data_IF_931037163180
#
_entry.id   IF_931037163180
#
_cell.length_a   1.000
_cell.length_b   1.000
_cell.length_c   1.000
_cell.angle_alpha   90.00
_cell.angle_beta   90.00
_cell.angle_gamma   90.00
#
_symmetry.space_group_name_H-M   'P 1'
#
loop_
_entity.id
_entity.type
_entity.pdbx_description
1 polymer ?
#
# COMPACT_ATOMS: atom_id res chain seq x y z
N UNK A 1 26.55 34.69 -37.12
CA UNK A 1 27.82 35.02 -35.60
C UNK A 1 26.88 35.52 -34.83
N UNK A 2 26.18 34.90 -33.79
CA UNK A 2 24.94 35.43 -33.10
C UNK A 2 25.54 34.53 -31.75
N UNK A 3 25.68 36.03 -31.09
CA UNK A 3 26.65 35.58 -29.60
C UNK A 3 25.60 34.71 -28.41
N UNK A 4 26.20 34.09 -27.86
CA UNK A 4 25.52 33.09 -26.49
C UNK A 4 25.32 33.78 -25.47
N UNK A 5 24.09 33.72 -24.67
CA UNK A 5 24.50 34.72 -23.66
C UNK A 5 25.48 33.89 -22.46
N UNK A 6 26.39 34.90 -21.58
CA UNK A 6 27.27 34.84 -20.92
C UNK A 6 26.98 34.34 -19.03
N UNK A 7 25.55 33.54 -19.05
CA UNK A 7 24.91 33.40 -17.53
C UNK A 7 25.07 31.41 -17.65
N UNK A 8 25.97 30.84 -18.68
CA UNK A 8 26.04 29.66 -18.68
C UNK A 8 27.71 28.90 -18.56
N UNK A 9 28.83 30.47 -18.11
CA UNK A 9 29.92 30.03 -17.79
C UNK A 9 30.22 30.02 -16.78
N UNK A 10 29.66 31.39 -15.49
CA UNK A 10 29.66 31.61 -14.27
C UNK A 10 29.26 30.12 -13.30
N UNK A 11 28.32 29.08 -13.82
CA UNK A 11 27.60 28.58 -13.34
C UNK A 11 28.54 27.47 -12.92
N UNK A 12 29.33 26.47 -14.03
CA UNK A 12 30.56 25.33 -14.05
C UNK A 12 31.60 26.11 -13.65
N UNK A 13 32.08 27.37 -13.30
CA UNK A 13 33.57 27.29 -12.38
C UNK A 13 32.72 27.78 -11.13
N UNK A 14 31.46 27.92 -10.66
CA UNK A 14 31.16 27.83 -9.16
C UNK A 14 31.56 26.39 -8.72
N UNK A 15 30.84 25.08 -9.88
CA UNK A 15 30.59 24.17 -9.24
C UNK A 15 32.05 23.40 -9.03
N UNK A 16 33.38 23.81 -9.68
CA UNK A 16 35.00 23.31 -9.44
C UNK A 16 35.62 23.36 -8.35
N UNK A 17 34.95 24.79 -7.46
CA UNK A 17 35.26 25.03 -6.42
C UNK A 17 35.09 24.93 -4.87
N UNK A 18 34.01 23.48 -5.19
CA UNK A 18 33.48 22.80 -3.92
C UNK A 18 34.13 21.05 -4.16
N UNK A 19 34.78 21.11 -4.50
CA UNK A 19 35.47 19.61 -4.79
C UNK A 19 37.12 19.76 -4.47
N UNK A 20 37.83 20.78 -4.07
CA UNK A 20 39.02 21.16 -3.53
C UNK A 20 39.01 22.17 -2.32
N UNK A 21 38.81 21.49 -1.48
CA UNK A 21 39.21 22.33 -0.20
C UNK A 21 38.93 21.50 1.18
N UNK A 22 39.33 19.89 1.30
CA UNK A 22 40.05 19.36 2.22
C UNK A 22 40.47 18.33 2.17
N UNK A 23 42.09 18.48 2.59
CA UNK A 23 42.91 17.67 2.57
C UNK A 23 42.79 16.42 4.04
N UNK A 24 42.24 15.11 3.66
CA UNK A 24 42.32 14.15 4.89
C UNK A 24 43.52 13.59 4.96
N UNK A 25 44.10 13.78 6.38
CA UNK A 25 45.50 13.06 6.58
C UNK A 25 45.59 11.46 6.54
N UNK A 26 46.54 10.57 5.91
CA UNK A 26 47.06 9.78 5.58
C UNK A 26 47.70 9.05 6.99
N UNK A 27 47.07 8.33 7.54
CA UNK A 27 47.07 6.66 8.24
C UNK A 27 46.91 6.51 9.68
N UNK A 28 46.66 5.46 9.86
CA UNK A 28 46.56 4.42 11.26
C UNK A 28 47.07 5.27 12.71
N UNK A 29 45.91 4.13 13.23
CA UNK A 29 45.98 3.40 14.28
C UNK A 29 44.76 3.28 14.97
N UNK A 30 44.74 1.48 14.70
CA UNK A 30 44.11 0.67 16.10
C UNK A 30 43.27 1.03 17.52
N UNK A 31 42.40 0.84 17.12
CA UNK A 31 41.39 0.44 18.90
C UNK A 31 41.25 1.45 19.38
N UNK A 32 39.38 1.53 19.30
CA UNK A 32 38.84 1.16 20.58
C UNK A 32 37.71 0.54 19.59
N UNK A 33 37.30 -0.78 20.54
CA UNK A 33 36.04 -1.80 20.64
C UNK A 33 35.24 -0.94 21.76
N UNK A 34 34.11 -1.31 21.58
CA UNK A 34 32.73 -1.16 22.22
C UNK A 34 31.88 0.28 22.20
N UNK A 35 30.75 -0.20 22.11
CA UNK A 35 29.52 -0.54 22.62
C UNK A 35 28.58 -0.32 21.36
N UNK A 36 28.61 -1.26 20.26
CA UNK A 36 27.41 -1.68 19.83
C UNK A 36 27.01 -2.92 18.67
N UNK A 37 26.84 -4.01 20.14
CA UNK A 37 27.51 -5.76 19.62
C UNK A 37 25.87 -5.86 19.77
N UNK A 38 25.56 -6.46 18.08
CA UNK A 38 24.09 -7.37 18.55
C UNK A 38 24.13 -8.02 16.84
N UNK A 39 24.97 -7.62 15.94
CA UNK A 39 25.63 -8.15 14.86
C UNK A 39 26.44 -9.02 14.64
N UNK A 40 25.95 -10.48 15.41
CA UNK A 40 27.73 -10.92 14.98
C UNK A 40 26.96 -12.97 15.25
N UNK A 41 26.37 -12.87 14.19
CA UNK A 41 26.15 -14.62 13.52
C UNK A 41 26.03 -15.19 12.19
N UNK A 42 26.85 -14.80 10.90
CA UNK A 42 28.14 -15.83 11.19
C UNK A 42 28.60 -15.47 9.46
N UNK A 43 29.69 -15.33 9.74
CA UNK A 43 30.90 -14.40 8.59
C UNK A 43 31.57 -15.65 8.44
N UNK A 44 31.54 -16.50 7.04
CA UNK A 44 32.71 -17.41 6.60
C UNK A 44 32.68 -17.29 5.42
N UNK A 45 33.46 -17.02 4.79
CA UNK A 45 34.44 -16.63 3.41
C UNK A 45 34.54 -17.92 2.87
N UNK A 46 33.90 -18.67 1.66
CA UNK A 46 34.21 -19.72 1.09
C UNK A 46 34.16 -20.04 -0.70
N UNK A 47 34.86 -20.21 -0.89
CA UNK A 47 35.19 -19.57 -2.83
C UNK A 47 34.26 -20.09 -3.90
N UNK A 48 34.03 -19.52 -5.17
CA UNK A 48 34.18 -20.13 -6.24
C UNK A 48 33.90 -21.57 -6.62
N UNK A 49 33.01 -22.27 -7.21
CA UNK A 49 32.83 -23.68 -7.64
C UNK A 49 32.26 -24.28 -6.89
N UNK A 50 30.82 -24.86 -6.50
CA UNK A 50 29.78 -26.36 -6.47
C UNK A 50 28.78 -25.95 -7.01
N UNK A 51 28.24 -26.36 -8.05
CA UNK A 51 26.52 -26.69 -8.42
C UNK A 51 25.89 -27.31 -7.12
N UNK A 52 24.92 -26.65 -6.68
CA UNK A 52 23.96 -26.77 -5.38
C UNK A 52 22.86 -26.24 -5.60
N UNK A 53 21.73 -26.38 -6.10
CA UNK A 53 20.45 -26.29 -5.79
C UNK A 53 19.97 -25.13 -5.01
N UNK A 54 19.61 -23.70 -5.27
CA UNK A 54 18.91 -22.57 -4.44
C UNK A 54 17.91 -22.99 -3.77
N UNK A 55 17.98 -23.02 -2.47
CA UNK A 55 16.99 -23.33 -1.36
C UNK A 55 15.99 -22.90 -2.08
N UNK A 56 15.09 -24.21 -2.17
CA UNK A 56 13.61 -24.54 -2.79
C UNK A 56 12.80 -23.62 -2.03
N UNK A 57 12.29 -22.33 -2.39
CA UNK A 57 10.94 -21.67 -1.79
C UNK A 57 10.08 -22.98 -0.76
N UNK A 58 10.21 -22.90 0.62
CA UNK A 58 9.30 -23.35 1.19
C UNK A 58 8.19 -23.12 1.13
N UNK A 59 7.25 -24.04 0.18
CA UNK A 59 6.07 -23.56 0.27
C UNK A 59 5.72 -23.44 1.60
N UNK A 60 4.64 -22.32 1.36
CA UNK A 60 3.63 -21.83 2.52
C UNK A 60 2.67 -23.01 3.11
N UNK A 61 2.54 -23.92 2.57
CA UNK A 61 1.80 -24.98 3.20
C UNK A 61 2.89 -26.21 4.04
N UNK A 62 4.16 -25.80 4.02
CA UNK A 62 4.63 -26.58 5.25
C UNK A 62 5.24 -26.03 6.15
N UNK A 63 4.69 -25.05 6.15
CA UNK A 63 4.48 -24.17 7.88
C UNK A 63 4.21 -24.90 8.41
N UNK A 64 4.82 -25.28 10.02
CA UNK A 64 5.01 -26.56 11.32
C UNK A 64 3.30 -25.56 11.49
N UNK A 65 2.80 -27.00 11.28
CA UNK A 65 1.56 -26.27 12.62
C UNK A 65 1.34 -26.16 13.76
N UNK A 66 1.30 -25.01 14.27
CA UNK A 66 1.86 -24.70 15.80
C UNK A 66 0.85 -25.47 16.75
N UNK A 67 1.97 -26.11 17.43
CA UNK A 67 0.87 -27.11 18.26
C UNK A 67 -0.05 -26.31 18.99
N UNK A 68 -1.65 -26.79 19.68
CA UNK A 68 -2.24 -26.18 20.48
C UNK A 68 -1.80 -25.46 22.00
N UNK A 69 -1.88 -24.39 22.33
CA UNK A 69 -1.54 -24.24 23.43
C UNK A 69 -1.86 -24.55 24.46
N UNK A 70 -1.82 -25.26 25.25
CA UNK A 70 -1.42 -25.83 26.42
C UNK A 70 -2.48 -25.12 27.83
N UNK A 71 -2.50 -23.86 27.64
CA UNK A 71 -2.99 -23.04 28.62
C UNK A 71 -4.24 -23.07 28.13
N UNK A 72 -5.63 -22.55 28.33
CA UNK A 72 -6.95 -22.13 28.24
C UNK A 72 -6.46 -20.64 27.58
N UNK A 73 -7.59 -20.29 26.94
CA UNK A 73 -7.55 -18.78 26.50
C UNK A 73 -7.75 -18.11 28.14
N UNK A 74 -7.26 -17.03 28.32
CA UNK A 74 -8.11 -16.32 29.24
C UNK A 74 -9.66 -15.43 29.04
N UNK A 75 -9.97 -15.94 30.32
CA UNK A 75 -11.44 -15.70 30.23
C UNK A 75 -11.63 -14.32 29.76
N UNK A 76 -11.25 -13.19 29.59
CA UNK A 76 -11.08 -12.11 28.93
C UNK A 76 -11.54 -11.86 27.15
N UNK A 77 -10.24 -12.75 26.70
CA UNK A 77 -10.33 -12.99 25.43
C UNK A 77 -11.65 -13.84 25.02
N UNK A 78 -12.21 -14.94 25.75
CA UNK A 78 -13.83 -15.58 25.43
C UNK A 78 -14.89 -14.71 25.20
N UNK A 79 -15.05 -14.26 26.08
CA UNK A 79 -15.77 -12.83 26.17
C UNK A 79 -16.43 -11.83 25.09
N UNK A 80 -14.43 -11.12 25.00
CA UNK A 80 -14.46 -10.62 24.07
C UNK A 80 -15.12 -10.97 22.44
N UNK A 81 -14.25 -11.83 22.20
CA UNK A 81 -14.41 -13.17 21.04
C UNK A 81 -16.04 -13.40 20.85
N UNK A 82 -16.61 -13.73 21.55
CA UNK A 82 -18.20 -14.01 21.91
C UNK A 82 -18.88 -12.92 21.43
N UNK A 83 -18.16 -11.48 22.35
CA UNK A 83 -19.10 -10.28 21.80
C UNK A 83 -19.24 -9.57 20.51
N UNK A 84 -17.32 -9.82 20.32
CA UNK A 84 -17.52 -9.35 18.70
C UNK A 84 -18.25 -10.41 17.67
N UNK A 85 -18.41 -11.66 17.37
CA UNK A 85 -19.04 -12.47 17.12
C UNK A 85 -20.69 -12.02 16.94
N UNK A 86 -20.88 -11.83 17.92
CA UNK A 86 -22.88 -11.08 18.27
C UNK A 86 -22.81 -10.04 17.73
N UNK A 87 -21.71 -8.90 17.81
CA UNK A 87 -21.93 -7.71 17.21
C UNK A 87 -22.15 -7.40 15.82
N UNK A 88 -21.20 -8.71 15.57
CA UNK A 88 -20.22 -8.72 13.61
C UNK A 88 -21.44 -10.10 13.19
N UNK A 89 -22.13 -10.19 13.05
CA UNK A 89 -22.40 -12.09 12.27
C UNK A 89 -21.65 -12.00 10.97
N UNK A 90 -21.53 -11.27 10.09
CA UNK A 90 -21.19 -11.07 8.68
C UNK A 90 -19.68 -10.86 9.22
N UNK A 91 -18.83 -10.92 10.05
CA UNK A 91 -17.35 -9.99 10.01
C UNK A 91 -17.55 -8.94 10.45
N UNK A 92 -16.25 -8.45 10.89
CA UNK A 92 -15.77 -6.85 10.78
C UNK A 92 -15.95 -6.03 9.24
N UNK A 93 -16.52 -5.91 9.02
CA UNK A 93 -16.35 -4.48 7.97
C UNK A 93 -16.39 -3.05 7.71
N UNK A 94 -15.55 -2.23 8.02
CA UNK A 94 -15.22 -1.21 8.41
C UNK A 94 -16.16 -0.43 7.34
N UNK A 95 -16.97 0.80 7.51
CA UNK A 95 -18.04 0.91 6.70
C UNK A 95 -17.63 2.01 5.58
N UNK A 96 -15.87 2.69 5.95
CA UNK A 96 -15.70 3.89 5.40
C UNK A 96 -14.07 3.15 4.85
N UNK A 97 -14.53 1.97 4.16
CA UNK A 97 -12.94 1.54 2.98
C UNK A 97 -12.53 2.68 2.48
N UNK A 98 -10.85 2.87 2.64
CA UNK A 98 -10.23 3.55 1.60
C UNK A 98 -10.16 2.73 0.22
N UNK A 99 -10.54 2.66 -0.96
CA UNK A 99 -9.70 2.40 -1.94
C UNK A 99 -8.48 2.05 -2.45
N UNK A 100 -7.90 0.89 -3.11
CA UNK A 100 -6.58 0.92 -3.49
C UNK A 100 -6.07 2.34 -3.74
N UNK A 101 -6.55 2.13 -5.14
CA UNK A 101 -6.45 3.58 -5.99
C UNK A 101 -5.99 5.00 -4.90
N UNK A 102 -6.89 5.18 -4.32
CA UNK A 102 -6.96 6.28 -2.88
C UNK A 102 -5.73 6.48 -2.38
N UNK A 103 -5.36 5.16 -1.72
CA UNK A 103 -4.22 4.97 -0.92
C UNK A 103 -2.68 4.71 -1.53
N UNK A 104 -2.81 4.74 -3.24
CA UNK A 104 -1.81 4.76 -3.68
C UNK A 104 -1.83 6.69 -3.89
N UNK A 105 -3.22 7.20 -4.25
CA UNK A 105 -3.17 8.63 -4.60
C UNK A 105 -2.60 9.59 -3.40
N UNK A 106 -2.84 8.95 -2.07
CA UNK A 106 -2.41 9.60 -0.67
C UNK A 106 -0.75 9.74 -0.99
N UNK A 107 0.41 8.29 -1.07
CA UNK A 107 1.23 8.18 -1.28
C UNK A 107 1.80 8.99 -2.06
N UNK A 108 1.59 9.33 -3.56
CA UNK A 108 1.68 10.04 -4.88
C UNK A 108 1.75 11.76 -4.08
N UNK A 109 0.37 12.08 -3.08
CA UNK A 109 0.87 13.39 -2.92
C UNK A 109 1.58 13.59 -1.89
N UNK A 110 1.65 12.82 -0.76
CA UNK A 110 3.22 12.75 0.29
C UNK A 110 4.36 12.67 -0.64
N UNK A 111 4.76 11.75 -0.94
CA UNK A 111 5.84 12.33 -2.37
C UNK A 111 6.29 13.24 -2.61
N UNK A 112 5.39 13.80 -3.34
CA UNK A 112 5.19 15.34 -4.72
C UNK A 112 5.69 16.35 -3.25
N UNK A 113 4.91 16.73 -2.26
CA UNK A 113 5.41 17.35 -1.15
C UNK A 113 5.18 16.97 0.34
N UNK A 114 5.81 16.52 1.12
CA UNK A 114 5.64 16.38 2.39
C UNK A 114 5.64 17.04 3.08
N UNK A 115 5.82 18.12 3.27
CA UNK A 115 5.89 19.27 4.37
C UNK A 115 4.01 20.14 4.21
N UNK A 116 3.22 20.02 2.44
CA UNK A 116 2.20 20.68 2.38
C UNK A 116 1.29 19.56 2.64
N UNK A 117 1.24 18.54 2.41
CA UNK A 117 0.68 17.13 2.83
C UNK A 117 0.98 16.63 3.80
N UNK A 118 1.14 16.91 4.77
CA UNK A 118 1.29 15.89 6.17
C UNK A 118 0.57 15.42 6.32
N UNK A 119 0.98 14.62 7.60
CA UNK A 119 -0.15 13.25 8.13
C UNK A 119 -1.59 13.67 8.53
N UNK A 120 -1.53 14.94 9.02
CA UNK A 120 -3.01 15.52 9.76
C UNK A 120 -3.58 16.10 8.27
N UNK A 121 -3.01 17.06 7.54
CA UNK A 121 -3.25 17.28 6.09
C UNK A 121 -4.55 16.16 5.65
N UNK A 122 -3.63 14.82 5.18
CA UNK A 122 -3.83 14.06 4.64
C UNK A 122 -5.16 13.12 5.16
N UNK A 123 -5.08 12.83 6.49
CA UNK A 123 -6.23 12.19 7.83
C UNK A 123 -7.67 13.40 7.44
N UNK A 124 -7.47 14.75 7.18
CA UNK A 124 -8.68 15.49 6.95
C UNK A 124 -9.31 15.06 5.55
N UNK A 125 -8.43 15.02 4.90
CA UNK A 125 -8.88 15.36 3.26
C UNK A 125 -9.75 13.67 2.90
N UNK A 126 -8.89 12.47 3.34
CA UNK A 126 -9.51 11.45 3.11
C UNK A 126 -10.50 10.80 4.42
N UNK A 127 -10.77 11.74 4.82
CA UNK A 127 -12.00 11.11 6.47
C UNK A 127 -11.01 9.88 6.97
N UNK A 128 -9.83 9.50 7.58
CA UNK A 128 -9.27 8.60 8.18
C UNK A 128 -8.67 9.19 8.97
N UNK A 129 -8.09 7.83 10.15
CA UNK A 129 -7.35 8.16 11.32
C UNK A 129 -5.51 8.51 10.74
N UNK A 130 -5.62 9.58 11.51
CA UNK A 130 -4.04 10.04 11.53
C UNK A 130 -2.96 8.68 11.60
N UNK A 131 -3.42 7.82 12.48
CA UNK A 131 -2.91 6.37 12.76
C UNK A 131 -2.74 5.25 11.46
N UNK A 132 -3.93 5.50 10.85
CA UNK A 132 -3.77 4.75 9.30
C UNK A 132 -3.45 5.50 8.26
N UNK A 133 -2.83 6.49 8.46
CA UNK A 133 -2.37 7.34 7.19
C UNK A 133 -1.16 6.89 7.36
N UNK A 134 -0.31 6.89 8.98
CA UNK A 134 1.36 6.94 9.01
C UNK A 134 1.59 5.40 8.49
N UNK A 135 0.50 4.50 8.89
CA UNK A 135 0.81 2.96 8.43
C UNK A 135 1.06 2.58 6.51
N UNK A 136 0.05 4.13 6.22
CA UNK A 136 -0.03 3.61 4.86
C UNK A 136 1.21 4.14 4.07
N UNK A 137 1.72 5.25 4.79
CA UNK A 137 2.75 5.85 4.46
C UNK A 137 4.56 4.66 4.53
N UNK A 138 4.12 4.28 5.70
CA UNK A 138 5.04 3.08 6.27
C UNK A 138 5.13 1.92 5.40
N UNK A 139 4.63 1.61 4.99
CA UNK A 139 4.36 0.07 4.53
C UNK A 139 4.65 0.00 2.89
N UNK A 140 5.91 -0.67 2.95
CA UNK A 140 6.34 -1.03 1.60
C UNK A 140 5.99 -1.71 0.63
N UNK A 141 4.72 -2.58 0.96
CA UNK A 141 4.38 -3.72 0.03
C UNK A 141 3.51 -2.99 -1.18
N UNK A 142 4.31 -3.15 -2.35
CA UNK A 142 3.96 -2.83 -3.66
C UNK A 142 3.32 -4.23 -4.43
N UNK A 143 2.51 -4.49 -5.22
CA UNK A 143 1.93 -5.86 -5.49
C UNK A 143 2.55 -5.91 -7.38
N UNK A 144 3.26 -6.79 -7.84
CA UNK A 144 3.30 -6.90 -9.11
C UNK A 144 2.25 -6.59 -10.37
N UNK A 145 2.48 -5.69 -11.56
CA UNK A 145 1.66 -5.46 -12.58
C UNK A 145 0.41 -6.13 -12.60
N UNK A 146 0.80 -7.33 -12.67
CA UNK A 146 -0.23 -8.57 -12.86
C UNK A 146 -1.38 -8.89 -11.88
N UNK A 147 -0.65 -9.07 -10.35
CA UNK A 147 -1.41 -8.96 -9.59
C UNK A 147 -1.89 -7.41 -8.63
N UNK A 148 -1.57 -6.42 -9.61
CA UNK A 148 -2.48 -4.67 -9.21
C UNK A 148 -3.56 -5.18 -10.08
N UNK A 149 -3.94 -5.63 -11.71
CA UNK A 149 -4.77 -5.62 -12.63
C UNK A 149 -5.17 -6.92 -11.81
N UNK A 150 -5.32 -7.55 -10.89
CA UNK A 150 -6.08 -8.77 -10.35
C UNK A 150 -6.65 -7.85 -9.47
N UNK A 151 -6.02 -7.11 -8.34
CA UNK A 151 -6.66 -6.13 -7.24
C UNK A 151 -8.01 -5.54 -7.73
N UNK A 152 -7.39 -4.51 -8.88
CA UNK A 152 -8.43 -3.75 -9.66
C UNK A 152 -9.38 -4.34 -9.86
N UNK A 153 -9.27 -5.35 -10.68
CA UNK A 153 -10.79 -6.21 -11.39
C UNK A 153 -11.83 -6.97 -10.18
N UNK A 154 -10.88 -7.52 -8.86
CA UNK A 154 -11.76 -7.78 -7.82
C UNK A 154 -12.40 -6.84 -7.05
N UNK A 155 -11.79 -5.16 -7.30
CA UNK A 155 -12.21 -4.27 -6.30
C UNK A 155 -13.89 -4.14 -7.31
N UNK A 156 -13.54 -3.61 -8.93
CA UNK A 156 -14.13 -3.65 -9.64
C UNK A 156 -15.66 -4.75 -9.42
N UNK A 157 -15.66 -6.20 -9.57
CA UNK A 157 -16.39 -6.83 -9.59
C UNK A 157 -17.09 -6.91 -8.04
N UNK A 158 -16.33 -6.54 -6.86
CA UNK A 158 -17.25 -6.17 -5.42
C UNK A 158 -17.92 -5.10 -5.95
N UNK A 159 -17.83 -4.07 -6.09
CA UNK A 159 -18.67 -2.77 -6.88
C UNK A 159 -19.53 -2.81 -7.80
N UNK A 160 -19.60 -4.19 -8.76
CA UNK A 160 -20.96 -4.63 -9.56
C UNK A 160 -21.83 -5.18 -8.26
N UNK A 161 -20.77 -6.19 -8.03
CA UNK A 161 -21.73 -7.52 -7.17
C UNK A 161 -22.68 -6.54 -6.16
N UNK A 162 -22.13 -5.42 -5.09
CA UNK A 162 -23.04 -4.43 -4.71
C UNK A 162 -24.03 -3.92 -5.47
N UNK A 163 -23.65 -3.18 -6.51
CA UNK A 163 -25.15 -2.77 -7.62
C UNK A 163 -26.00 -3.55 -7.60
N UNK A 164 -25.30 -5.14 -8.03
CA UNK A 164 -26.38 -6.07 -8.93
C UNK A 164 -27.59 -6.29 -7.39
N UNK A 165 -26.66 -6.53 -6.38
CA UNK A 165 -27.57 -7.16 -4.70
C UNK A 165 -28.48 -5.75 -4.39
N UNK A 166 -28.31 -4.83 -4.21
CA UNK A 166 -29.04 -3.28 -3.95
C UNK A 166 -30.01 -3.90 -5.10
N UNK A 167 -29.60 -3.71 -6.58
CA UNK A 167 -30.30 -3.74 -7.68
C UNK A 167 -31.75 -4.79 -7.48
N UNK A 168 -31.36 -5.97 -7.15
CA UNK A 168 -32.49 -7.37 -7.07
C UNK A 168 -32.81 -7.04 -5.77
N UNK A 169 -32.57 -6.35 -4.58
CA UNK A 169 -33.29 -5.93 -3.24
C UNK A 169 -34.42 -5.05 -3.55
N UNK A 170 -34.18 -3.74 -4.31
CA UNK A 170 -35.38 -3.19 -5.05
C UNK A 170 -36.01 -3.78 -5.59
N UNK A 171 -35.95 -4.38 -6.17
CA UNK A 171 -36.97 -5.72 -7.30
C UNK A 171 -37.83 -6.79 -6.44
N UNK A 172 -37.46 -7.08 -5.41
CA UNK A 172 -37.83 -8.06 -4.39
C UNK A 172 -38.94 -7.35 -2.84
N UNK A 173 -38.14 -5.89 -3.14
CA UNK A 173 -38.97 -5.13 -2.14
C UNK A 173 -40.22 -4.42 -2.98
N UNK A 174 -40.47 -4.85 -4.33
CA UNK A 174 -41.73 -4.55 -5.09
C UNK A 174 -41.81 -3.03 -5.34
N UNK A 175 -40.95 -2.03 -4.50
CA UNK A 175 -40.56 -0.62 -5.45
C UNK A 175 -40.00 -1.33 -6.83
N UNK A 176 -41.10 -1.20 -7.57
CA UNK A 176 -40.77 -1.72 -9.40
C UNK A 176 -39.68 0.07 -9.11
N UNK A 177 -38.41 -0.83 -9.89
CA UNK A 177 -37.11 0.07 -10.24
C UNK A 177 -38.02 0.93 -11.43
N UNK A 178 -37.09 2.21 -12.08
CA UNK A 178 -37.97 2.56 -12.88
C UNK A 178 -37.73 1.45 -14.21
N UNK A 179 -39.26 1.44 -14.26
CA UNK A 179 -39.73 0.50 -15.15
C UNK A 179 -39.40 0.76 -16.76
N UNK A 180 -39.58 -0.40 -17.57
CA UNK A 180 -39.43 0.11 -18.94
C UNK A 180 -40.43 1.02 -19.01
N UNK A 181 -41.12 1.67 -18.77
CA UNK A 181 -41.81 2.87 -18.30
C UNK A 181 -41.23 4.43 -18.63
N UNK A 182 -39.80 4.21 -18.09
CA UNK A 182 -38.99 5.36 -18.11
C UNK A 182 -38.17 5.57 -19.42
N UNK A 183 -37.57 4.55 -19.70
CA UNK A 183 -37.00 4.26 -21.24
C UNK A 183 -38.06 4.61 -22.39
N UNK A 184 -39.54 4.87 -22.30
CA UNK A 184 -40.28 5.06 -23.51
C UNK A 184 -40.73 7.12 -23.02
N UNK A 185 -40.39 7.42 -22.48
CA UNK A 185 -40.44 8.96 -21.94
C UNK A 185 -39.37 9.91 -23.14
N UNK A 186 -38.37 9.37 -23.22
CA UNK A 186 -37.20 10.17 -23.78
C UNK A 186 -37.96 10.24 -25.48
N UNK A 187 -38.26 11.16 -25.61
CA UNK A 187 -38.67 11.32 -27.37
C UNK A 187 -37.62 11.37 -28.10
N UNK A 188 -36.25 11.20 -27.86
CA UNK A 188 -34.90 10.83 -28.56
C UNK A 188 -34.87 9.27 -29.39
N UNK A 189 -35.35 8.35 -28.64
CA UNK A 189 -35.69 6.90 -28.38
C UNK A 189 -36.95 6.32 -29.57
N UNK A 190 -37.41 7.37 -29.72
CA UNK A 190 -38.63 6.85 -30.61
C UNK A 190 -38.47 6.96 -32.27
N UNK A 191 -37.47 7.76 -32.29
CA UNK A 191 -37.00 7.57 -33.90
C UNK A 191 -36.57 6.06 -34.94
N UNK A 192 -36.12 5.21 -34.05
CA UNK A 192 -35.80 3.82 -35.21
C UNK A 192 -36.31 2.57 -35.55
N UNK A 193 -37.53 2.80 -35.68
CA UNK A 193 -37.83 1.95 -36.19
C UNK A 193 -39.16 2.12 -37.30
N UNK A 194 -38.51 2.76 -38.46
CA UNK A 194 -39.35 2.60 -39.34
C UNK A 194 -38.85 2.19 -40.47
#
# INVERSE_FOLDING_TARGET
MSELPNILVNLLERAKKMLSTHAMPRNALSGLRSWISGHAYYSTQSPAGSSSAAPAATPLSQLPKKKPHKVPTPTQYVKHREAMKKRFPDGWNPPKKLSREAMEGLRVLHQHDPTQFSTAVLAAKFAISPEAVTRILKSKWQPSEKRQAQLLERERNQKLASRTKRRNQEWDEGKSGPGADAIAKNPRDRLELV
#
